data_IF_341415171038
#
_entry.id   IF_341415171038
#
_cell.length_a   1.000
_cell.length_b   1.000
_cell.length_c   1.000
_cell.angle_alpha   90.00
_cell.angle_beta   90.00
_cell.angle_gamma   90.00
#
_symmetry.space_group_name_H-M   'P 1'
#
loop_
_entity.id
_entity.type
_entity.pdbx_description
1 polymer ?
#
# COMPACT_ATOMS: atom_id res chain seq x y z
N UNK A 1 31.95 -20.41 12.00
CA UNK A 1 31.51 -19.41 11.05
C UNK A 1 32.15 -20.56 10.11
N UNK A 2 30.77 -20.09 9.33
CA UNK A 2 30.62 -20.71 7.30
C UNK A 2 31.55 -19.94 6.95
N UNK A 3 32.54 -20.53 5.67
CA UNK A 3 33.35 -19.41 4.54
C UNK A 3 32.58 -18.45 4.27
N UNK A 4 31.16 -18.67 4.12
CA UNK A 4 30.29 -17.42 3.60
C UNK A 4 29.80 -16.84 4.77
N UNK A 5 29.98 -16.88 6.04
CA UNK A 5 29.96 -15.24 6.97
C UNK A 5 31.31 -14.84 6.99
N UNK A 6 32.34 -15.40 6.84
CA UNK A 6 33.85 -14.97 6.90
C UNK A 6 33.44 -14.18 5.64
N UNK A 7 33.37 -14.29 3.93
CA UNK A 7 33.20 -13.47 3.21
C UNK A 7 32.37 -12.28 3.36
N UNK A 8 30.93 -12.43 3.95
CA UNK A 8 29.80 -11.38 4.01
C UNK A 8 30.19 -10.15 5.02
N UNK A 9 31.41 -10.48 6.13
CA UNK A 9 31.80 -10.27 6.94
C UNK A 9 32.93 -8.89 6.24
N UNK A 10 33.96 -9.73 5.34
CA UNK A 10 34.95 -9.11 4.52
C UNK A 10 33.92 -8.02 3.37
N UNK A 11 33.01 -8.31 3.25
CA UNK A 11 32.06 -7.67 1.99
C UNK A 11 31.46 -6.64 2.79
N UNK A 12 31.00 -6.50 3.65
CA UNK A 12 30.64 -5.25 4.70
C UNK A 12 31.74 -4.05 4.85
N UNK A 13 32.72 -4.92 5.47
CA UNK A 13 34.19 -3.97 6.07
C UNK A 13 34.90 -3.25 4.27
N UNK A 14 34.48 -3.90 3.79
CA UNK A 14 35.09 -3.22 2.18
C UNK A 14 34.13 -2.14 1.60
N UNK A 15 32.68 -2.10 1.98
CA UNK A 15 31.91 -1.58 1.58
C UNK A 15 31.99 -0.38 2.38
N UNK A 16 32.09 -0.48 4.19
CA UNK A 16 32.08 0.85 4.68
C UNK A 16 33.29 1.67 3.98
N UNK A 17 34.64 0.79 3.96
CA UNK A 17 35.60 1.85 3.33
C UNK A 17 35.79 2.38 1.72
N UNK A 18 34.36 2.04 1.06
CA UNK A 18 34.02 2.59 -0.20
C UNK A 18 34.91 1.65 -1.07
N UNK A 19 35.52 1.16 -0.66
CA UNK A 19 35.79 -0.28 -1.64
C UNK A 19 35.39 -0.89 -2.79
N UNK A 20 34.14 -0.34 -3.04
CA UNK A 20 33.10 -0.96 -4.43
C UNK A 20 33.40 -2.08 -4.96
N UNK A 21 34.37 -2.20 -5.86
CA UNK A 21 35.01 -3.61 -6.41
C UNK A 21 35.22 -5.12 -5.75
N UNK A 22 36.03 -4.12 -4.64
CA UNK A 22 36.55 -5.55 -3.38
C UNK A 22 35.41 -6.10 -2.77
N UNK A 23 34.43 -5.09 -2.16
CA UNK A 23 32.82 -5.43 -1.85
C UNK A 23 32.43 -6.37 -2.62
N UNK A 24 32.05 -5.79 -4.38
CA UNK A 24 31.36 -7.06 -4.80
C UNK A 24 31.21 -8.20 -5.08
N UNK A 25 32.95 -8.48 -5.46
CA UNK A 25 33.94 -9.41 -5.78
C UNK A 25 33.59 -10.53 -4.33
N UNK A 26 33.96 -10.15 -3.32
CA UNK A 26 33.16 -10.78 -2.07
C UNK A 26 31.90 -11.23 -1.91
N UNK A 27 30.78 -10.42 -1.92
CA UNK A 27 29.43 -10.35 -2.62
C UNK A 27 29.00 -11.58 -3.04
N UNK A 28 29.76 -11.94 -4.42
CA UNK A 28 29.27 -12.59 -5.33
C UNK A 28 29.82 -14.09 -5.13
N UNK A 29 30.66 -14.19 -4.58
CA UNK A 29 31.28 -15.60 -4.18
C UNK A 29 30.07 -15.84 -2.86
N UNK A 30 30.53 -15.36 -2.36
CA UNK A 30 29.05 -15.56 -1.14
C UNK A 30 27.72 -15.76 -1.76
N UNK A 31 27.29 -15.55 -2.30
CA UNK A 31 25.87 -15.87 -3.92
C UNK A 31 26.12 -17.01 -4.79
N UNK A 32 27.32 -17.22 -4.83
CA UNK A 32 27.71 -17.96 -5.50
C UNK A 32 27.42 -19.49 -4.53
N UNK A 33 28.34 -19.97 -3.34
CA UNK A 33 27.55 -20.26 -2.27
C UNK A 33 26.48 -20.96 -1.91
N UNK A 34 26.07 -19.90 -1.49
CA UNK A 34 24.13 -19.49 -0.71
C UNK A 34 23.67 -18.77 -1.58
N UNK A 35 22.76 -19.15 -2.48
CA UNK A 35 22.27 -18.18 -3.88
C UNK A 35 20.63 -17.55 -2.99
N UNK A 36 20.54 -18.29 -1.92
CA UNK A 36 19.28 -17.48 -1.18
C UNK A 36 19.56 -16.77 0.20
N UNK A 37 21.23 -16.45 0.27
CA UNK A 37 21.64 -15.70 1.37
C UNK A 37 21.48 -14.04 1.26
N UNK A 38 19.59 -14.00 2.00
CA UNK A 38 19.22 -12.39 2.07
C UNK A 38 19.81 -11.44 2.23
N UNK A 39 21.25 -11.90 3.31
CA UNK A 39 21.88 -10.14 4.12
C UNK A 39 22.68 -10.23 2.44
N UNK A 40 23.24 -10.93 2.06
CA UNK A 40 24.51 -10.80 0.73
C UNK A 40 23.86 -10.36 -0.28
N UNK A 41 22.17 -10.25 -0.62
CA UNK A 41 21.57 -10.06 -1.80
C UNK A 41 21.15 -8.20 -1.26
N UNK A 42 20.47 -8.30 -0.09
CA UNK A 42 20.88 -6.87 0.53
C UNK A 42 21.85 -5.70 0.39
N UNK A 43 23.22 -6.23 0.78
CA UNK A 43 24.19 -5.61 0.77
C UNK A 43 24.78 -5.80 -0.91
N UNK A 44 24.28 -6.26 -1.54
CA UNK A 44 24.88 -6.23 -3.26
C UNK A 44 23.55 -4.84 -3.75
N UNK A 45 22.67 -4.94 -3.10
CA UNK A 45 21.99 -3.81 -3.52
C UNK A 45 22.17 -2.34 -2.86
N UNK A 46 23.06 -2.59 -1.69
CA UNK A 46 23.42 -0.98 -1.10
C UNK A 46 24.74 -0.94 -1.88
N UNK A 47 25.90 -1.35 -2.34
CA UNK A 47 27.05 -1.74 -2.56
C UNK A 47 26.85 -0.99 -4.11
N UNK A 48 26.08 -1.96 -5.28
CA UNK A 48 26.18 -1.79 -6.68
C UNK A 48 25.76 0.16 -7.23
N UNK A 49 26.46 0.11 -7.73
CA UNK A 49 26.17 1.58 -8.60
C UNK A 49 25.33 1.75 -9.57
N UNK A 50 25.35 0.55 -10.53
CA UNK A 50 24.16 0.31 -11.28
C UNK A 50 22.34 -0.05 -10.67
N UNK A 51 21.86 1.13 -11.34
CA UNK A 51 20.68 1.41 -10.90
C UNK A 51 19.83 0.03 -11.05
N UNK A 52 19.60 -0.55 -12.36
CA UNK A 52 19.07 -1.97 -12.30
C UNK A 52 19.69 -2.92 -11.71
N UNK A 53 20.85 -3.77 -11.66
CA UNK A 53 21.45 -4.84 -11.07
C UNK A 53 20.90 -4.08 -8.92
N UNK A 54 20.87 -3.12 -8.49
CA UNK A 54 20.29 -2.51 -7.42
C UNK A 54 18.64 -3.17 -7.35
N UNK A 55 17.71 -2.81 -8.12
CA UNK A 55 16.53 -2.99 -8.08
C UNK A 55 16.36 -4.51 -8.14
N UNK A 56 17.22 -5.31 -9.19
CA UNK A 56 16.95 -6.89 -9.25
C UNK A 56 17.20 -7.42 -7.87
N UNK A 57 18.45 -6.91 -7.47
CA UNK A 57 19.38 -7.27 -6.07
C UNK A 57 17.86 -6.93 -4.45
N UNK A 58 16.97 -6.26 -4.65
CA UNK A 58 16.00 -6.21 -3.65
C UNK A 58 14.74 -6.91 -4.03
N UNK A 59 14.49 -6.84 -5.47
CA UNK A 59 13.31 -8.15 -5.70
C UNK A 59 13.79 -9.26 -5.50
N UNK A 60 14.91 -9.67 -5.34
CA UNK A 60 15.50 -11.23 -4.50
C UNK A 60 15.14 -11.21 -3.04
N UNK A 61 15.69 -9.86 -2.83
CA UNK A 61 15.70 -10.00 -0.90
C UNK A 61 14.01 -10.22 -0.69
N UNK A 62 13.09 -9.80 -1.50
CA UNK A 62 11.60 -9.77 -0.93
C UNK A 62 11.09 -11.57 -1.39
N UNK A 63 11.62 -11.46 -2.52
CA UNK A 63 10.89 -13.28 -3.16
C UNK A 63 11.84 -13.93 -2.15
N UNK A 64 13.16 -13.90 -1.09
CA UNK A 64 13.34 -14.77 -0.50
C UNK A 64 12.53 -15.26 0.85
N UNK A 65 12.27 -13.80 1.65
CA UNK A 65 11.75 -13.53 2.73
C UNK A 65 11.05 -12.22 3.23
N UNK A 66 9.98 -11.32 2.31
CA UNK A 66 9.55 -9.78 2.96
C UNK A 66 9.35 -9.93 4.43
N UNK A 67 9.56 -10.98 5.33
CA UNK A 67 9.01 -11.07 6.78
C UNK A 67 10.20 -10.10 7.67
N UNK A 68 11.12 -10.69 7.21
CA UNK A 68 12.69 -10.26 8.11
C UNK A 68 12.99 -9.08 7.60
N UNK A 69 14.13 -8.45 8.88
CA UNK A 69 14.89 -6.74 8.75
C UNK A 69 14.72 -6.83 7.20
N UNK A 70 15.47 -7.71 6.73
CA UNK A 70 16.30 -7.20 5.04
C UNK A 70 15.38 -7.35 4.06
N UNK A 71 14.11 -8.03 4.18
CA UNK A 71 12.78 -8.05 3.23
C UNK A 71 12.38 -6.71 3.63
N UNK A 72 11.62 -6.53 5.10
CA UNK A 72 11.30 -5.24 5.13
C UNK A 72 11.78 -3.44 4.53
N UNK A 73 13.38 -4.00 4.35
CA UNK A 73 13.93 -3.01 3.93
C UNK A 73 13.88 -2.71 2.50
N UNK A 74 14.11 -4.07 1.84
CA UNK A 74 13.82 -4.07 0.68
C UNK A 74 12.53 -3.81 0.05
N UNK A 75 11.35 -4.25 0.80
CA UNK A 75 10.19 -3.86 0.23
C UNK A 75 10.13 -1.99 0.42
N UNK A 76 10.39 -1.48 1.61
CA UNK A 76 10.13 0.02 1.53
C UNK A 76 11.33 0.63 0.32
N UNK A 77 12.57 0.16 0.35
CA UNK A 77 13.97 0.53 -0.89
C UNK A 77 12.50 0.50 -2.22
N UNK A 78 12.03 -0.55 -2.62
CA UNK A 78 10.80 -0.74 -3.71
C UNK A 78 9.84 0.11 -3.88
N UNK A 79 9.14 0.40 -2.65
CA UNK A 79 8.28 1.36 -2.67
C UNK A 79 8.52 2.85 -2.91
N UNK A 80 9.62 2.88 -2.59
CA UNK A 80 10.38 4.96 -2.41
C UNK A 80 10.42 4.59 -4.02
N UNK A 81 9.94 5.69 -4.26
CA UNK A 81 9.53 6.84 -5.60
C UNK A 81 11.33 7.92 -5.45
N UNK A 82 12.14 7.16 -6.71
CA UNK A 82 13.25 7.87 -6.56
C UNK A 82 13.26 9.45 -6.95
N UNK A 83 13.82 10.13 -5.75
CA UNK A 83 14.07 11.40 -5.99
C UNK A 83 14.82 11.89 -6.94
N UNK A 84 13.75 13.08 -7.64
CA UNK A 84 15.06 13.84 -8.72
C UNK A 84 16.13 13.41 -8.67
N UNK A 85 17.16 13.77 -9.53
CA UNK A 85 18.49 13.50 -9.01
C UNK A 85 19.22 15.21 -8.59
N UNK A 86 19.43 15.40 -7.61
CA UNK A 86 20.13 16.25 -7.35
C UNK A 86 20.78 17.09 -8.61
N UNK A 87 20.38 18.30 -9.27
CA UNK A 87 21.47 18.89 -10.22
C UNK A 87 22.21 19.64 -9.90
N UNK A 88 23.57 18.99 -9.90
CA UNK A 88 24.37 19.90 -10.51
C UNK A 88 24.37 20.79 -11.38
N UNK A 89 24.08 21.69 -11.41
CA UNK A 89 24.46 23.22 -12.55
C UNK A 89 25.06 22.25 -13.59
N UNK A 90 24.57 22.34 -15.01
CA UNK A 90 25.65 22.08 -16.14
C UNK A 90 26.55 23.28 -16.74
N UNK A 91 28.03 23.39 -16.87
CA UNK A 91 28.66 24.31 -17.60
C UNK A 91 27.63 24.77 -18.61
N UNK A 92 27.91 26.03 -18.63
CA UNK A 92 27.06 26.52 -19.86
C UNK A 92 27.30 26.57 -21.21
N UNK A 93 26.44 25.85 -21.34
CA UNK A 93 26.53 25.41 -23.45
C UNK A 93 26.49 26.35 -24.59
N UNK A 94 27.36 26.75 -25.21
CA UNK A 94 26.78 27.91 -26.08
C UNK A 94 25.40 28.02 -27.01
N UNK A 95 25.44 29.36 -26.67
CA UNK A 95 23.63 29.77 -27.01
C UNK A 95 23.74 29.43 -28.74
N UNK A 96 22.92 28.72 -28.79
CA UNK A 96 21.77 28.13 -30.33
C UNK A 96 20.83 29.14 -30.36
N UNK A 97 21.11 29.98 -31.74
CA UNK A 97 19.78 30.87 -31.40
C UNK A 97 18.36 30.32 -32.26
N UNK A 98 17.54 30.50 -31.38
CA UNK A 98 16.19 30.39 -31.03
C UNK A 98 15.53 30.69 -32.58
N UNK A 99 15.43 29.77 -32.77
CA UNK A 99 13.31 29.82 -33.86
C UNK A 99 12.69 30.65 -33.80
N UNK A 100 12.44 31.62 -34.63
CA UNK A 100 10.77 32.70 -34.17
C UNK A 100 9.72 32.11 -33.64
N UNK A 101 9.50 32.33 -32.93
CA UNK A 101 8.14 32.03 -32.23
C UNK A 101 7.00 32.08 -32.67
N UNK A 102 6.10 31.47 -33.06
CA UNK A 102 5.09 31.50 -33.96
C UNK A 102 3.89 32.95 -32.60
N UNK A 103 3.38 33.03 -33.75
CA UNK A 103 2.81 34.71 -32.57
C UNK A 103 1.49 34.07 -32.26
N UNK A 104 1.24 34.43 -30.57
CA UNK A 104 0.58 34.14 -30.04
C UNK A 104 -0.84 34.67 -30.14
N UNK A 105 -1.87 33.72 -30.45
CA UNK A 105 -3.13 33.74 -30.68
C UNK A 105 -3.38 34.81 -29.52
N UNK A 106 -3.64 36.10 -29.61
CA UNK A 106 -4.21 36.85 -29.09
C UNK A 106 -5.67 36.94 -28.66
N UNK A 107 -5.85 36.06 -27.42
CA UNK A 107 -7.35 36.21 -26.97
C UNK A 107 -7.55 36.17 -25.48
N UNK A 108 -6.06 36.79 -25.22
CA UNK A 108 -6.26 36.79 -23.22
C UNK A 108 -6.90 37.97 -23.50
N UNK A 109 -8.00 37.73 -22.86
CA UNK A 109 -9.06 38.33 -22.17
C UNK A 109 -8.47 38.93 -21.07
N UNK A 110 -8.70 40.24 -20.53
CA UNK A 110 -7.85 40.75 -19.67
C UNK A 110 -8.01 40.48 -18.41
N UNK A 111 -7.35 40.33 -17.37
CA UNK A 111 -7.59 39.63 -15.85
C UNK A 111 -8.73 40.31 -15.28
N UNK A 112 -9.88 39.12 -15.32
CA UNK A 112 -11.14 39.44 -14.65
C UNK A 112 -11.12 40.67 -13.47
N UNK A 113 -11.70 42.00 -12.82
CA UNK A 113 -11.29 42.05 -11.17
C UNK A 113 -11.97 41.14 -10.84
N UNK A 114 -11.40 40.84 -9.57
CA UNK A 114 -12.24 40.21 -8.31
C UNK A 114 -13.83 40.95 -8.27
N UNK A 115 -14.15 40.16 -8.48
CA UNK A 115 -16.05 39.92 -8.47
C UNK A 115 -16.61 40.74 -6.68
N UNK A 116 -16.99 42.18 -6.46
CA UNK A 116 -17.41 42.36 -4.82
C UNK A 116 -18.67 41.89 -5.01
N UNK A 117 -19.27 41.30 -3.69
CA UNK A 117 -20.69 40.91 -3.64
C UNK A 117 -21.32 41.83 -2.11
N UNK A 118 -22.42 41.74 -2.24
CA UNK A 118 -23.21 42.46 -0.55
C UNK A 118 -23.25 41.48 0.22
N UNK A 119 -22.77 41.22 1.32
CA UNK A 119 -23.17 40.48 2.72
C UNK A 119 -24.43 40.64 3.21
N UNK A 120 -24.38 40.18 4.18
CA UNK A 120 -26.01 40.47 5.18
C UNK A 120 -25.45 40.47 6.49
N UNK A 121 -26.34 40.72 7.59
CA UNK A 121 -26.16 40.43 8.74
C UNK A 121 -27.39 40.53 9.47
N UNK A 122 -27.46 39.77 10.69
CA UNK A 122 -28.07 40.19 11.68
C UNK A 122 -28.84 40.43 12.31
N UNK A 123 -29.86 41.40 12.46
CA UNK A 123 -30.15 42.46 13.97
C UNK A 123 -30.49 41.96 15.66
N UNK A 124 -28.88 41.80 16.43
CA UNK A 124 -29.19 41.28 17.41
C UNK A 124 -30.46 41.68 18.22
N UNK A 125 -31.17 42.74 18.06
CA UNK A 125 -31.89 43.66 18.80
C UNK A 125 -33.31 43.00 18.95
N UNK A 126 -33.65 42.75 17.78
CA UNK A 126 -35.28 42.23 16.94
C UNK A 126 -35.24 41.39 16.35
N UNK A 127 -34.04 40.25 16.21
CA UNK A 127 -33.43 39.38 15.47
C UNK A 127 -34.47 39.29 13.84
N UNK A 128 -34.15 40.27 13.27
CA UNK A 128 -34.16 40.16 11.86
C UNK A 128 -32.66 39.82 11.21
N UNK A 129 -33.54 39.40 10.73
CA UNK A 129 -32.42 38.35 9.56
C UNK A 129 -31.72 39.03 7.86
N UNK A 130 -30.69 38.19 7.76
CA UNK A 130 -30.73 38.89 6.21
C UNK A 130 -30.49 40.45 6.15
N UNK A 131 -30.54 41.32 7.24
CA UNK A 131 -30.17 42.38 6.19
C UNK A 131 -28.98 42.82 5.79
N UNK A 132 -29.04 43.40 4.78
CA UNK A 132 -28.24 43.63 3.91
C UNK A 132 -27.22 44.67 4.34
N UNK A 133 -25.84 43.93 3.73
CA UNK A 133 -24.80 44.56 4.23
C UNK A 133 -24.60 46.03 4.32
N UNK A 134 -24.95 46.88 2.89
CA UNK A 134 -24.76 48.61 3.18
C UNK A 134 -25.60 49.07 4.05
N UNK A 135 -26.71 48.48 4.81
CA UNK A 135 -27.81 49.09 5.73
C UNK A 135 -27.06 49.04 7.05
N UNK A 136 -26.83 50.20 7.65
CA UNK A 136 -26.17 50.68 9.02
C UNK A 136 -27.76 50.50 10.03
N UNK A 137 -28.74 51.00 9.40
CA UNK A 137 -29.96 50.86 10.43
C UNK A 137 -30.77 49.56 10.03
N UNK A 138 -31.12 48.48 10.88
CA UNK A 138 -32.19 47.78 10.58
C UNK A 138 -33.73 48.00 10.27
N UNK A 139 -34.08 47.89 9.13
CA UNK A 139 -35.28 48.60 8.48
C UNK A 139 -36.56 47.87 9.46
N UNK A 140 -36.51 46.88 9.87
CA UNK A 140 -37.54 46.64 10.92
C UNK A 140 -37.84 47.02 12.09
N UNK A 141 -36.23 47.74 13.12
CA UNK A 141 -36.58 48.34 14.09
C UNK A 141 -35.81 49.25 14.39
N UNK A 142 -34.85 49.76 13.32
CA UNK A 142 -34.19 50.93 13.57
C UNK A 142 -33.07 50.61 14.41
N UNK A 143 -32.80 49.89 14.81
CA UNK A 143 -31.51 49.83 15.48
C UNK A 143 -30.88 49.79 15.01
N UNK A 144 -29.44 49.97 14.88
CA UNK A 144 -27.78 49.98 14.17
C UNK A 144 -27.02 48.84 14.37
N UNK A 145 -26.05 48.74 13.59
CA UNK A 145 -25.29 47.98 13.61
C UNK A 145 -23.99 48.40 14.93
N UNK A 146 -23.34 48.04 15.30
CA UNK A 146 -22.62 47.91 16.65
C UNK A 146 -21.48 46.93 16.25
N UNK A 147 -20.39 46.92 17.47
CA UNK A 147 -19.11 46.62 17.62
C UNK A 147 -19.24 44.49 17.38
N UNK A 148 -20.60 44.05 17.50
CA UNK A 148 -20.36 42.45 17.19
C UNK A 148 -21.32 42.55 16.42
N UNK A 149 -21.29 42.86 15.31
CA UNK A 149 -22.24 42.68 14.00
C UNK A 149 -21.25 41.59 13.47
N UNK A 150 -21.54 40.88 12.61
CA UNK A 150 -21.02 39.79 12.20
C UNK A 150 -22.07 39.92 10.26
N UNK A 151 -20.73 39.87 9.67
CA UNK A 151 -21.11 40.39 8.61
C UNK A 151 -20.99 38.49 7.79
N UNK A 152 -22.11 38.29 6.98
CA UNK A 152 -21.82 36.82 6.13
C UNK A 152 -22.44 37.11 4.56
N UNK A 153 -21.77 36.13 4.07
CA UNK A 153 -21.77 36.04 2.34
C UNK A 153 -22.79 34.93 2.12
N UNK A 154 -24.27 35.32 1.82
CA UNK A 154 -25.36 34.26 1.13
C UNK A 154 -24.52 33.73 0.22
N UNK A 155 -24.81 31.99 -0.61
CA UNK A 155 -24.31 31.23 -1.63
C UNK A 155 -24.58 31.70 -3.06
N UNK A 156 -25.84 32.72 -3.02
CA UNK A 156 -26.37 33.02 -3.94
C UNK A 156 -26.24 34.38 -3.52
N UNK A 157 -25.25 35.32 -3.10
CA UNK A 157 -25.34 36.42 -3.24
C UNK A 157 -24.67 37.54 -4.58
N UNK A 158 -25.56 38.14 -5.06
CA UNK A 158 -25.39 38.89 -6.10
C UNK A 158 -23.72 39.20 -6.20
N UNK A 159 -23.55 39.63 -6.99
CA UNK A 159 -22.40 40.69 -7.91
C UNK A 159 -22.90 41.94 -7.53
N UNK A 160 -21.99 42.80 -7.00
CA UNK A 160 -22.42 43.97 -7.07
C UNK A 160 -21.97 44.75 -8.11
N UNK A 161 -22.72 45.14 -9.14
CA UNK A 161 -22.25 45.99 -10.59
C UNK A 161 -22.38 47.43 -10.40
N UNK A 162 -23.10 47.67 -9.53
CA UNK A 162 -23.44 49.60 -9.23
C UNK A 162 -21.96 50.22 -9.03
N UNK A 163 -21.81 51.10 -9.46
CA UNK A 163 -20.81 52.10 -9.59
C UNK A 163 -20.49 52.44 -8.16
N UNK A 164 -21.39 53.38 -7.57
CA UNK A 164 -21.25 54.00 -6.13
C UNK A 164 -21.12 52.95 -5.07
N UNK A 165 -21.53 51.70 -4.92
CA UNK A 165 -21.78 50.62 -4.33
C UNK A 165 -20.77 49.98 -4.55
N UNK A 166 -20.13 49.65 -5.38
CA UNK A 166 -18.80 49.15 -5.35
C UNK A 166 -17.50 50.46 -4.94
N UNK A 167 -17.83 51.34 -5.06
CA UNK A 167 -17.11 52.52 -4.31
C UNK A 167 -17.18 52.77 -3.02
N UNK A 168 -18.63 52.40 -2.57
CA UNK A 168 -18.65 51.99 -1.04
C UNK A 168 -17.79 50.93 -0.65
N UNK A 169 -18.29 49.90 -0.82
CA UNK A 169 -17.56 48.56 -0.76
C UNK A 169 -15.73 48.98 -0.86
N UNK A 170 -14.98 49.83 -1.65
CA UNK A 170 -13.90 50.03 -1.56
C UNK A 170 -13.62 51.56 -0.32
N UNK A 171 -14.61 52.06 -0.30
CA UNK A 171 -14.39 53.30 0.80
C UNK A 171 -13.21 52.84 1.88
N UNK A 172 -13.03 51.25 2.54
CA UNK A 172 -12.68 50.71 3.77
C UNK A 172 -13.28 50.37 4.87
N UNK A 173 -13.28 49.64 6.26
CA UNK A 173 -13.93 49.27 7.08
C UNK A 173 -14.74 49.81 7.80
N UNK A 174 -15.74 50.25 8.33
CA UNK A 174 -16.88 50.56 8.93
C UNK A 174 -16.32 51.10 10.26
N UNK A 175 -16.24 51.91 10.58
CA UNK A 175 -15.36 52.94 11.97
C UNK A 175 -17.12 52.72 12.67
N UNK A 176 -16.60 52.51 14.02
CA UNK A 176 -16.93 52.69 15.22
C UNK A 176 -16.95 53.99 16.20
N UNK A 177 -18.12 54.16 16.51
CA UNK A 177 -18.53 55.57 17.72
C UNK A 177 -18.01 54.89 19.28
N UNK A 178 -16.81 55.92 19.43
CA UNK A 178 -16.42 55.97 20.66
C UNK A 178 -17.20 56.19 21.68
N UNK A 179 -18.19 56.74 21.50
CA UNK A 179 -19.02 57.57 22.40
C UNK A 179 -20.31 56.66 22.84
N UNK A 180 -20.49 55.99 21.18
CA UNK A 180 -21.88 55.53 21.44
C UNK A 180 -22.26 53.87 20.93
N UNK A 181 -20.96 53.92 20.31
CA UNK A 181 -20.67 51.94 19.80
C UNK A 181 -21.27 52.23 18.56
N UNK A 182 -21.65 52.82 17.80
CA UNK A 182 -22.69 53.16 16.69
C UNK A 182 -21.73 52.81 15.42
N UNK A 183 -22.20 51.78 14.42
CA UNK A 183 -21.22 51.70 13.07
C UNK A 183 -21.70 52.71 12.17
N UNK A 184 -20.28 53.40 11.71
CA UNK A 184 -20.43 54.02 10.95
C UNK A 184 -19.28 54.22 9.38
N UNK A 185 -19.99 54.30 7.94
CA UNK A 185 -19.57 54.29 7.15
C UNK A 185 -18.02 54.72 6.84
N UNK A 186 -16.94 54.03 6.51
CA UNK A 186 -15.80 54.84 6.52
C UNK A 186 -15.44 56.29 6.65
N UNK A 187 -16.11 56.87 5.44
CA UNK A 187 -16.46 58.71 4.48
C UNK A 187 -17.01 59.12 5.23
N UNK A 188 -17.44 58.93 6.79
CA UNK A 188 -18.39 59.89 7.38
C UNK A 188 -17.22 60.02 8.29
N UNK A 189 -17.12 61.68 8.60
CA UNK A 189 -16.42 61.90 9.63
C UNK A 189 -17.35 62.67 10.88
N UNK A 190 -18.78 62.27 11.18
CA UNK A 190 -19.30 62.46 12.27
C UNK A 190 -20.36 61.09 12.57
N UNK A 191 -20.50 60.87 13.58
CA UNK A 191 -21.08 60.17 14.05
C UNK A 191 -22.60 60.01 13.86
N UNK A 192 -23.65 59.46 13.09
CA UNK A 192 -24.90 59.68 12.00
C UNK A 192 -26.02 59.42 13.63
N UNK A 193 -25.39 58.88 14.29
CA UNK A 193 -26.43 58.55 16.06
C UNK A 193 -26.30 59.94 17.08
N UNK A 194 -25.33 60.13 16.94
CA UNK A 194 -24.90 60.74 18.39
C UNK A 194 -24.28 62.03 17.83
N UNK A 195 -23.76 62.58 16.47
CA UNK A 195 -23.24 63.56 16.07
C UNK A 195 -21.79 63.32 16.74
N UNK A 196 -20.88 62.90 17.36
CA UNK A 196 -19.43 62.43 17.52
C UNK A 196 -18.83 62.25 16.76
N UNK A 197 -17.56 63.22 16.95
CA UNK A 197 -16.18 63.54 15.48
C UNK A 197 -15.94 61.81 15.72
N UNK A 198 -15.17 61.44 14.46
CA UNK A 198 -14.53 60.06 13.65
C UNK A 198 -13.56 60.47 14.23
N UNK A 199 -12.76 61.67 14.69
CA UNK A 199 -11.64 61.45 14.90
C UNK A 199 -11.23 61.26 16.58
N UNK A 200 -12.45 60.95 17.04
CA UNK A 200 -12.29 60.74 18.66
C UNK A 200 -12.32 59.31 19.02
N UNK A 201 -12.25 57.77 17.95
CA UNK A 201 -13.06 57.24 17.23
C UNK A 201 -11.94 56.19 16.97
N UNK A 202 -11.33 55.11 17.85
CA UNK A 202 -10.11 54.43 16.90
C UNK A 202 -10.27 53.31 17.45
N UNK A 203 -11.95 52.90 17.05
CA UNK A 203 -12.55 51.51 16.94
C UNK A 203 -13.19 51.65 15.34
N UNK A 204 -12.54 49.86 14.66
CA UNK A 204 -13.41 49.80 13.61
C UNK A 204 -13.64 48.26 13.29
N UNK A 205 -14.35 48.03 12.16
CA UNK A 205 -14.79 46.50 12.06
C UNK A 205 -13.55 45.94 11.75
N UNK A 206 -13.21 44.67 11.62
CA UNK A 206 -12.56 43.80 10.85
C UNK A 206 -12.58 43.83 9.63
N UNK A 207 -11.10 43.65 8.73
CA UNK A 207 -11.26 43.21 7.52
C UNK A 207 -10.84 41.73 7.68
N UNK A 208 -11.31 40.78 7.00
CA UNK A 208 -10.60 39.13 7.68
C UNK A 208 -10.73 38.48 5.97
N UNK A 209 -10.04 38.20 5.57
CA UNK A 209 -9.75 37.05 4.58
C UNK A 209 -10.09 35.19 4.86
N UNK A 210 -10.92 34.80 3.89
CA UNK A 210 -11.49 33.36 4.49
C UNK A 210 -11.09 32.82 3.05
N UNK A 211 -10.94 31.46 3.54
CA UNK A 211 -11.05 30.15 2.18
C UNK A 211 -12.51 30.01 1.40
N UNK A 212 -12.80 29.56 0.41
CA UNK A 212 -13.99 29.45 -0.45
C UNK A 212 -14.94 28.43 1.07
N UNK A 213 -14.29 27.51 1.63
CA UNK A 213 -14.93 26.28 2.87
C UNK A 213 -14.75 27.35 4.28
N UNK A 214 -14.74 28.33 4.55
CA UNK A 214 -14.56 29.02 5.81
C UNK A 214 -15.00 30.40 5.38
N UNK A 215 -16.05 30.87 4.43
CA UNK A 215 -16.63 32.01 4.36
C UNK A 215 -18.04 31.97 4.62
N UNK A 216 -18.32 33.05 6.15
CA UNK A 216 -19.40 32.65 6.87
C UNK A 216 -20.66 32.63 6.03
N UNK A 217 -21.47 31.91 6.14
CA UNK A 217 -22.88 32.11 5.57
C UNK A 217 -24.32 32.41 6.32
N UNK A 218 -24.04 32.61 7.78
CA UNK A 218 -24.90 32.99 8.63
C UNK A 218 -24.27 33.83 9.83
N UNK A 219 -25.15 35.11 10.37
CA UNK A 219 -24.54 35.68 11.50
C UNK A 219 -24.05 35.07 12.83
N UNK A 220 -24.61 33.53 12.64
CA UNK A 220 -24.08 32.18 14.05
C UNK A 220 -22.63 32.43 14.07
N UNK A 221 -22.08 31.67 15.36
CA UNK A 221 -20.82 31.83 15.17
C UNK A 221 -20.64 30.08 14.58
N UNK A 222 -19.48 30.17 13.39
CA UNK A 222 -19.09 28.47 13.12
C UNK A 222 -18.88 27.91 15.37
N UNK A 223 -19.94 26.69 15.39
CA UNK A 223 -19.18 26.10 16.18
C UNK A 223 -17.83 25.57 15.71
N UNK A 224 -16.81 25.25 16.81
CA UNK A 224 -15.44 25.03 16.86
C UNK A 224 -15.83 23.21 16.12
N UNK A 225 -15.46 23.43 14.63
CA UNK A 225 -15.83 21.98 13.88
C UNK A 225 -14.87 21.06 14.96
N UNK A 226 -14.72 19.95 15.43
CA UNK A 226 -13.64 19.38 15.45
C UNK A 226 -13.26 18.47 14.09
N UNK A 227 -11.76 18.70 14.10
CA UNK A 227 -10.81 18.68 13.09
C UNK A 227 -11.62 17.40 12.00
N UNK A 228 -11.34 17.33 10.99
CA UNK A 228 -11.91 16.43 9.70
C UNK A 228 -11.42 15.12 10.10
N UNK A 229 -12.30 14.20 10.47
CA UNK A 229 -11.86 13.19 10.63
C UNK A 229 -11.78 12.49 8.91
N UNK A 230 -10.94 11.12 8.74
CA UNK A 230 -10.27 10.88 7.84
C UNK A 230 -11.92 10.36 7.03
N UNK A 231 -11.99 11.07 5.67
CA UNK A 231 -13.05 10.27 5.24
C UNK A 231 -13.42 8.75 5.02
N UNK A 232 -14.40 7.99 5.51
CA UNK A 232 -14.74 6.85 5.08
C UNK A 232 -15.15 6.94 3.44
N UNK A 233 -14.49 6.16 2.91
CA UNK A 233 -14.27 5.83 1.16
C UNK A 233 -16.43 5.54 1.11
N UNK A 234 -17.21 6.22 0.55
CA UNK A 234 -18.03 5.63 -0.21
C UNK A 234 -18.20 5.64 -1.28
N UNK A 235 -18.29 4.75 -2.15
CA UNK A 235 -18.05 4.61 -3.57
C UNK A 235 -19.64 4.86 -3.66
N UNK A 236 -19.42 5.76 -4.78
CA UNK A 236 -21.37 5.75 -5.55
C UNK A 236 -21.69 4.50 -6.20
N UNK A 237 -23.05 4.33 -5.57
CA UNK A 237 -23.82 3.40 -6.09
C UNK A 237 -24.42 3.68 -7.64
N UNK A 238 -24.16 2.38 -8.34
CA UNK A 238 -24.89 2.05 -9.65
C UNK A 238 -25.95 1.31 -9.26
N UNK A 239 -27.36 1.21 -9.49
CA UNK A 239 -28.05 0.20 -8.74
C UNK A 239 -28.26 -0.85 -9.58
N UNK A 240 -28.63 -1.58 -8.74
CA UNK A 240 -28.98 -3.31 -9.57
C UNK A 240 -27.70 -4.43 -9.55
N UNK A 241 -26.61 -4.49 -9.82
CA UNK A 241 -26.08 -5.72 -10.24
C UNK A 241 -25.00 -5.57 -8.75
N UNK A 242 -24.65 -4.51 -8.37
CA UNK A 242 -23.78 -4.62 -6.93
C UNK A 242 -24.25 -5.37 -5.67
N UNK A 243 -25.48 -5.11 -5.33
CA UNK A 243 -26.36 -5.65 -4.11
C UNK A 243 -26.21 -7.01 -4.32
N UNK A 244 -26.73 -7.42 -5.30
CA UNK A 244 -27.19 -9.23 -5.90
C UNK A 244 -25.74 -9.73 -5.80
N UNK A 245 -24.40 -9.07 -5.88
CA UNK A 245 -22.97 -9.50 -5.82
C UNK A 245 -22.80 -9.88 -4.23
N UNK A 246 -23.01 -8.81 -3.43
CA UNK A 246 -23.30 -8.46 -2.28
C UNK A 246 -23.51 -9.36 -1.49
N UNK A 247 -24.49 -9.65 -1.77
CA UNK A 247 -25.86 -10.39 -1.25
C UNK A 247 -24.92 -11.81 -1.47
N UNK A 248 -24.86 -12.19 -2.88
CA UNK A 248 -23.97 -13.63 -3.42
C UNK A 248 -22.89 -13.68 -2.52
N UNK A 249 -22.14 -12.75 -2.40
CA UNK A 249 -20.47 -12.87 -1.68
C UNK A 249 -20.82 -12.92 -0.47
N UNK A 250 -21.76 -12.42 0.71
CA UNK A 250 -22.08 -12.59 1.87
C UNK A 250 -23.01 -14.11 1.84
N UNK A 251 -23.96 -14.24 0.93
CA UNK A 251 -23.96 -15.50 0.94
C UNK A 251 -22.97 -16.97 0.97
N UNK A 252 -22.30 -16.84 -0.07
CA UNK A 252 -20.95 -17.63 -0.58
C UNK A 252 -19.73 -17.54 1.19
N UNK A 253 -19.71 -16.42 1.52
CA UNK A 253 -19.05 -16.41 2.76
C UNK A 253 -19.85 -17.26 3.82
N UNK A 254 -20.90 -16.46 4.33
CA UNK A 254 -21.88 -17.31 5.46
C UNK A 254 -21.64 -18.79 4.89
N UNK A 255 -21.86 -19.26 3.58
CA UNK A 255 -22.20 -20.41 3.68
C UNK A 255 -20.80 -21.51 3.63
N UNK A 256 -19.42 -20.68 3.74
CA UNK A 256 -18.24 -21.36 3.86
C UNK A 256 -18.41 -20.87 4.48
N UNK A 257 -18.63 -19.96 6.38
CA UNK A 257 -18.74 -20.30 6.96
C UNK A 257 -19.48 -21.26 7.83
N UNK A 258 -21.05 -21.33 7.27
CA UNK A 258 -21.74 -22.49 8.23
C UNK A 258 -20.96 -24.04 7.15
N UNK A 259 -20.51 -23.85 6.32
CA UNK A 259 -19.68 -25.51 6.03
C UNK A 259 -18.61 -25.49 6.61
N UNK A 260 -18.18 -24.74 7.09
CA UNK A 260 -16.67 -24.81 7.96
C UNK A 260 -16.43 -24.59 9.55
N UNK A 261 -17.78 -24.12 10.04
CA UNK A 261 -17.67 -24.16 11.51
C UNK A 261 -17.70 -25.21 11.99
N UNK A 262 -16.66 -25.82 13.08
CA UNK A 262 -17.13 -27.86 13.05
C UNK A 262 -18.09 -27.24 14.20
N UNK A 263 -18.78 -28.88 14.25
CA UNK A 263 -20.07 -29.09 15.00
C UNK A 263 -19.64 -30.29 15.78
N UNK A 264 -20.05 -29.42 17.45
CA UNK A 264 -19.46 -31.12 18.17
C UNK A 264 -21.03 -31.93 18.37
N UNK A 265 -20.88 -33.29 18.18
CA UNK A 265 -21.72 -34.24 17.99
C UNK A 265 -21.53 -35.22 19.21
N UNK A 266 -22.16 -35.82 20.16
CA UNK A 266 -21.33 -36.79 20.80
C UNK A 266 -21.84 -38.59 19.84
N UNK A 267 -21.20 -39.12 20.14
CA UNK A 267 -20.50 -40.42 18.96
C UNK A 267 -20.25 -41.66 20.31
N UNK A 268 -20.84 -42.58 19.88
CA UNK A 268 -20.69 -43.91 20.58
C UNK A 268 -19.49 -44.42 20.15
N UNK A 269 -18.78 -45.14 20.91
CA UNK A 269 -17.28 -45.61 20.05
C UNK A 269 -17.71 -47.21 19.85
N UNK A 270 -17.85 -47.80 19.05
CA UNK A 270 -17.93 -49.16 18.80
C UNK A 270 -16.87 -50.06 18.28
N UNK A 271 -16.14 -49.71 17.80
CA UNK A 271 -15.14 -50.48 17.33
C UNK A 271 -13.72 -49.97 16.79
N UNK A 272 -12.93 -50.60 17.06
CA UNK A 272 -10.97 -50.19 16.66
C UNK A 272 -10.63 -50.81 15.11
N UNK A 273 -9.96 -50.28 14.53
CA UNK A 273 -8.79 -50.92 13.27
C UNK A 273 -7.30 -49.69 13.47
N UNK A 274 -6.30 -50.52 13.57
CA UNK A 274 -4.92 -50.10 13.43
C UNK A 274 -4.30 -50.85 12.00
N UNK A 275 -3.44 -50.32 11.34
CA UNK A 275 -2.34 -50.80 10.58
C UNK A 275 -0.95 -50.11 11.11
N UNK A 276 -0.35 -50.95 10.82
CA UNK A 276 1.19 -51.00 11.04
C UNK A 276 2.03 -51.61 9.90
N UNK A 277 2.74 -50.54 8.83
CA UNK A 277 4.08 -51.18 7.93
C UNK A 277 5.21 -50.47 8.45
N UNK A 278 5.87 -51.32 8.05
CA UNK A 278 7.61 -51.45 8.16
C UNK A 278 7.99 -51.41 6.34
N UNK A 279 8.77 -50.53 5.56
CA UNK A 279 9.32 -50.66 4.32
C UNK A 279 10.43 -51.32 4.57
N UNK A 280 10.83 -52.48 3.53
CA UNK A 280 11.92 -53.20 3.69
C UNK A 280 12.99 -52.80 2.44
N UNK A 281 13.89 -51.79 2.97
CA UNK A 281 15.13 -51.50 2.19
C UNK A 281 16.03 -52.37 1.97
N UNK A 282 16.30 -52.48 0.52
CA UNK A 282 17.91 -53.59 0.51
C UNK A 282 18.63 -52.36 -0.37
N UNK A 283 20.05 -52.81 -0.30
CA UNK A 283 21.27 -52.38 -0.25
C UNK A 283 21.10 -52.94 -1.70
N UNK A 284 20.92 -51.85 -2.58
CA UNK A 284 21.49 -52.21 -4.36
C UNK A 284 22.35 -51.15 -4.73
N UNK A 285 23.24 -52.24 -5.65
CA UNK A 285 24.57 -50.97 -6.80
C UNK A 285 23.50 -50.47 -7.92
N UNK A 286 23.65 -49.11 -7.46
CA UNK A 286 23.15 -48.86 -8.90
C UNK A 286 24.19 -47.66 -9.74
N UNK A 287 23.74 -47.55 -11.29
CA UNK A 287 24.20 -46.50 -11.76
C UNK A 287 23.75 -45.41 -11.54
N UNK A 288 24.24 -44.39 -11.51
CA UNK A 288 23.77 -43.07 -11.35
C UNK A 288 24.82 -42.24 -12.27
N UNK A 289 24.38 -40.82 -12.87
CA UNK A 289 25.08 -39.89 -13.70
C UNK A 289 25.49 -38.48 -13.11
N UNK A 290 26.51 -37.64 -12.34
CA UNK A 290 26.87 -36.52 -11.99
C UNK A 290 27.87 -35.98 -12.32
N UNK A 291 28.15 -34.81 -11.92
CA UNK A 291 29.39 -34.06 -11.97
C UNK A 291 30.25 -34.20 -10.55
N UNK A 292 30.08 -34.85 -9.62
CA UNK A 292 30.99 -35.50 -8.77
C UNK A 292 30.36 -37.42 -8.46
N UNK A 293 31.42 -37.64 -7.99
CA UNK A 293 31.57 -39.46 -7.21
C UNK A 293 31.01 -39.24 -6.21
N UNK A 294 29.91 -39.58 -5.56
CA UNK A 294 30.39 -39.62 -3.85
C UNK A 294 31.08 -40.66 -3.33
N UNK A 295 30.95 -40.81 -2.12
CA UNK A 295 32.20 -41.27 -1.57
C UNK A 295 31.21 -43.12 -1.07
N UNK A 296 32.07 -43.72 -1.54
CA UNK A 296 31.70 -45.43 -2.08
C UNK A 296 31.15 -45.49 -3.70
N UNK A 297 31.10 -44.51 -4.26
CA UNK A 297 30.81 -44.51 -5.61
C UNK A 297 32.50 -45.29 -6.15
N UNK A 298 32.04 -46.21 -7.17
CA UNK A 298 32.52 -46.56 -8.16
C UNK A 298 32.52 -45.76 -9.60
N UNK A 299 33.67 -45.21 -10.18
CA UNK A 299 33.44 -45.15 -11.61
C UNK A 299 33.50 -45.79 -12.55
N UNK A 300 32.33 -45.51 -13.43
CA UNK A 300 32.35 -46.68 -14.60
C UNK A 300 33.19 -45.61 -15.74
N UNK A 301 32.44 -44.41 -15.97
CA UNK A 301 33.39 -43.70 -17.11
C UNK A 301 33.05 -42.19 -16.80
N UNK A 302 33.45 -41.29 -17.86
CA UNK A 302 33.71 -39.78 -17.81
C UNK A 302 33.55 -39.48 -19.43
N UNK A 303 32.73 -37.99 -19.14
CA UNK A 303 32.34 -37.21 -20.54
C UNK A 303 32.34 -35.73 -20.21
N UNK A 304 32.78 -35.40 -21.69
CA UNK A 304 32.86 -33.70 -21.25
C UNK A 304 31.12 -33.49 -21.84
N UNK A 305 30.37 -32.69 -21.16
CA UNK A 305 28.76 -32.18 -21.01
C UNK A 305 28.53 -30.90 -20.15
N UNK A 306 27.32 -30.43 -20.98
CA UNK A 306 27.47 -28.96 -21.12
C UNK A 306 26.93 -28.49 -19.46
N UNK A 307 27.71 -27.93 -18.22
CA UNK A 307 26.82 -28.31 -17.35
C UNK A 307 25.70 -27.31 -17.01
N UNK A 308 26.21 -25.66 -17.63
CA UNK A 308 25.36 -24.34 -17.82
C UNK A 308 25.55 -23.88 -18.98
N UNK A 309 25.39 -22.33 -18.34
CA UNK A 309 24.98 -21.58 -19.71
C UNK A 309 26.00 -19.61 -18.98
N UNK A 310 26.41 -19.40 -19.34
CA UNK A 310 27.21 -17.74 -19.03
C UNK A 310 26.48 -17.03 -19.70
N UNK A 311 25.97 -15.73 -19.36
CA UNK A 311 25.36 -15.01 -20.49
C UNK A 311 26.01 -13.83 -20.51
N UNK A 312 27.20 -13.86 -21.56
CA UNK A 312 28.27 -12.86 -21.95
C UNK A 312 27.23 -11.64 -23.34
N UNK A 313 28.02 -10.73 -22.32
CA UNK A 313 27.68 -9.01 -23.03
C UNK A 313 28.18 -9.04 -24.60
N UNK A 314 27.20 -9.01 -25.54
CA UNK A 314 27.74 -9.20 -26.87
C UNK A 314 27.42 -8.02 -27.93
N UNK A 315 27.02 -7.06 -26.93
CA UNK A 315 27.04 -6.15 -27.81
C UNK A 315 25.44 -4.91 -27.10
N UNK A 316 25.15 -3.81 -27.82
CA UNK A 316 24.23 -3.09 -27.41
C UNK A 316 23.31 -2.91 -28.95
N UNK A 317 21.76 -2.92 -28.88
CA UNK A 317 21.02 -2.72 -30.26
C UNK A 317 20.56 -1.65 -29.81
N UNK A 318 20.55 -0.40 -30.01
CA UNK A 318 19.57 0.77 -30.37
C UNK A 318 18.35 1.12 -30.21
N UNK A 319 17.44 0.98 -29.50
CA UNK A 319 15.79 0.95 -29.18
C UNK A 319 15.45 1.60 -29.25
N UNK A 320 14.22 2.28 -29.90
CA UNK A 320 13.33 3.65 -29.63
C UNK A 320 12.30 3.01 -28.49
N UNK A 321 11.87 4.34 -27.46
CA UNK A 321 10.69 4.66 -26.64
C UNK A 321 10.15 5.75 -26.25
N UNK A 322 8.89 6.08 -26.48
CA UNK A 322 8.13 7.57 -25.77
C UNK A 322 7.94 7.17 -24.66
N UNK A 323 8.87 8.64 -24.40
CA UNK A 323 8.45 9.08 -22.76
C UNK A 323 7.79 10.08 -22.87
N UNK A 324 6.92 10.66 -21.66
CA UNK A 324 6.03 11.53 -21.48
C UNK A 324 6.29 12.60 -20.21
N UNK A 325 6.57 13.95 -20.61
CA UNK A 325 7.21 15.21 -19.34
C UNK A 325 6.02 15.66 -19.20
N UNK A 326 5.69 16.04 -18.23
CA UNK A 326 4.61 17.44 -17.61
C UNK A 326 5.56 18.60 -17.79
N UNK A 327 5.18 19.18 -18.89
CA UNK A 327 5.37 20.52 -19.20
C UNK A 327 4.52 21.25 -19.10
N UNK A 328 4.49 22.56 -18.10
CA UNK A 328 4.31 24.14 -17.34
C UNK A 328 3.43 24.68 -18.60
N UNK A 329 2.41 24.75 -19.15
CA UNK A 329 2.22 25.39 -20.48
C UNK A 329 0.95 26.89 -20.01
N UNK A 330 1.00 26.59 -19.42
CA UNK A 330 0.22 28.24 -18.60
C UNK A 330 -0.15 27.71 -17.25
N UNK A 331 -1.08 29.35 -16.93
CA UNK A 331 -0.88 29.31 -15.59
C UNK A 331 -2.99 29.89 -15.57
N UNK A 332 -3.70 29.14 -14.68
CA UNK A 332 -5.03 29.28 -14.50
C UNK A 332 -4.88 30.21 -13.25
N UNK A 333 -5.99 31.10 -13.14
CA UNK A 333 -6.20 32.14 -12.42
C UNK A 333 -7.93 31.78 -12.03
N UNK A 334 -7.88 31.59 -10.39
CA UNK A 334 -9.27 31.22 -10.00
C UNK A 334 -9.97 31.57 -9.02
N UNK A 335 -11.20 31.70 -8.56
CA UNK A 335 -11.25 32.45 -6.77
C UNK A 335 -11.34 31.04 -5.71
N UNK A 336 -10.36 31.56 -4.65
CA UNK A 336 -9.58 31.07 -4.26
C UNK A 336 -10.38 31.42 -2.70
N UNK A 337 -10.94 31.79 -2.59
CA UNK A 337 -11.51 32.48 -0.95
C UNK A 337 -12.41 33.95 -1.44
N UNK A 338 -12.69 34.53 -0.40
CA UNK A 338 -13.31 36.01 -0.28
C UNK A 338 -13.44 36.66 1.02
N UNK A 339 -12.94 37.86 0.63
CA UNK A 339 -12.31 39.00 1.67
C UNK A 339 -13.36 39.73 2.42
N UNK A 340 -13.84 39.63 3.59
CA UNK A 340 -14.72 40.85 4.37
C UNK A 340 -13.89 41.81 4.49
N UNK A 341 -14.52 42.95 3.74
CA UNK A 341 -14.11 44.12 3.64
C UNK A 341 -14.34 45.18 4.93
N UNK A 342 -15.25 44.80 6.14
CA UNK A 342 -15.34 45.11 7.30
C UNK A 342 -16.62 46.35 6.96
N UNK A 343 -17.23 46.15 5.84
CA UNK A 343 -18.19 47.34 5.92
C UNK A 343 -19.90 46.88 5.31
N UNK A 344 -20.07 44.97 5.37
CA UNK A 344 -20.81 44.80 5.01
C UNK A 344 -20.86 44.10 3.78
N UNK A 345 -19.38 44.58 2.90
CA UNK A 345 -19.41 43.84 1.27
C UNK A 345 -18.33 42.59 1.61
N UNK A 346 -18.11 41.98 0.84
CA UNK A 346 -17.07 40.84 0.29
C UNK A 346 -16.15 41.17 -1.25
N UNK A 347 -14.86 40.49 -0.99
CA UNK A 347 -14.14 41.03 -2.39
C UNK A 347 -13.73 39.82 -2.50
N UNK A 348 -13.88 39.08 -3.67
CA UNK A 348 -13.39 37.60 -4.38
C UNK A 348 -12.08 37.43 -4.00
N UNK A 349 -10.97 36.53 -3.26
CA UNK A 349 -9.60 36.28 -3.72
C UNK A 349 -9.31 35.53 -4.71
N UNK A 350 -8.15 36.16 -5.82
CA UNK A 350 -8.00 35.30 -6.98
C UNK A 350 -6.51 34.59 -6.64
N UNK A 351 -6.64 33.47 -6.78
CA UNK A 351 -5.44 32.72 -6.99
C UNK A 351 -4.71 32.28 -8.18
N UNK A 352 -3.25 31.81 -8.31
CA UNK A 352 -2.98 31.21 -9.65
C UNK A 352 -2.57 29.91 -9.18
N UNK A 353 -2.84 29.17 -10.38
CA UNK A 353 -2.17 27.51 -10.30
C UNK A 353 -1.34 27.48 -11.62
N UNK A 354 -0.46 26.61 -11.56
CA UNK A 354 0.44 26.05 -13.03
C UNK A 354 -1.04 25.19 -14.14
N UNK A 355 -1.11 24.79 -14.87
CA UNK A 355 -0.98 23.98 -16.10
C UNK A 355 -0.45 22.99 -16.90
N UNK A 356 -0.45 22.16 -16.72
CA UNK A 356 0.59 21.37 -17.50
C UNK A 356 -0.28 20.48 -18.33
N UNK A 357 0.97 20.15 -19.08
CA UNK A 357 0.20 19.80 -20.49
C UNK A 357 1.30 18.03 -20.56
N UNK A 358 1.01 16.99 -21.14
CA UNK A 358 1.70 15.73 -20.86
C UNK A 358 2.29 15.65 -22.41
N UNK A 359 3.90 16.22 -22.80
CA UNK A 359 4.08 15.64 -24.11
C UNK A 359 4.88 14.60 -24.23
N UNK A 360 4.64 14.18 -25.49
CA UNK A 360 5.41 12.75 -25.12
C UNK A 360 6.40 13.16 -26.19
N UNK A 361 7.53 12.63 -26.47
CA UNK A 361 8.80 12.77 -26.93
C UNK A 361 9.59 10.87 -27.26
N UNK A 362 9.82 11.06 -28.57
CA UNK A 362 10.49 9.74 -28.69
C UNK A 362 12.39 9.89 -28.58
N UNK A 363 12.44 8.73 -27.78
CA UNK A 363 13.91 9.19 -27.16
C UNK A 363 14.79 7.12 -27.50
N UNK A 364 15.88 7.67 -28.14
CA UNK A 364 16.74 6.53 -28.65
C UNK A 364 17.73 5.87 -26.94
N UNK A 365 17.83 4.63 -26.76
CA UNK A 365 18.35 3.82 -25.79
C UNK A 365 18.96 2.32 -26.07
N UNK A 366 20.17 2.24 -25.60
CA UNK A 366 20.89 1.03 -25.95
C UNK A 366 20.69 0.29 -24.82
N UNK A 367 19.95 -1.16 -25.52
CA UNK A 367 19.51 -1.97 -25.01
C UNK A 367 20.99 -3.39 -24.91
N UNK A 368 21.45 -4.16 -24.28
CA UNK A 368 21.80 -4.85 -24.02
C UNK A 368 21.80 -6.25 -24.62
N UNK A 369 22.47 -7.25 -25.85
CA UNK A 369 22.32 -8.27 -26.05
C UNK A 369 23.18 -9.28 -25.51
N UNK A 370 22.81 -10.15 -24.82
CA UNK A 370 23.38 -11.21 -23.92
C UNK A 370 23.55 -12.92 -25.28
N UNK A 371 24.69 -13.37 -25.28
CA UNK A 371 24.69 -14.77 -25.57
C UNK A 371 24.78 -15.66 -24.58
N UNK A 372 23.99 -16.66 -24.78
CA UNK A 372 24.49 -17.65 -23.53
C UNK A 372 25.22 -18.71 -24.21
N UNK A 373 27.16 -18.52 -23.68
CA UNK A 373 28.11 -19.69 -24.00
C UNK A 373 28.47 -20.87 -22.69
N UNK A 374 28.16 -21.96 -23.46
CA UNK A 374 27.92 -23.25 -22.67
C UNK A 374 29.44 -22.90 -21.47
N UNK A 375 28.97 -23.99 -20.59
CA UNK A 375 29.98 -23.91 -19.39
C UNK A 375 30.48 -25.59 -20.02
N UNK A 376 32.07 -26.38 -20.31
CA UNK A 376 32.02 -27.41 -20.37
C UNK A 376 32.46 -28.11 -18.94
N UNK A 377 31.38 -29.42 -18.03
CA UNK A 377 32.55 -29.72 -17.13
C UNK A 377 33.13 -31.29 -17.35
N UNK A 378 33.61 -32.12 -16.81
CA UNK A 378 33.09 -33.56 -16.45
C UNK A 378 32.42 -34.01 -16.03
N UNK A 379 31.27 -34.49 -16.98
CA UNK A 379 30.40 -36.11 -16.18
C UNK A 379 31.01 -36.73 -15.89
N UNK A 380 30.63 -37.61 -15.26
CA UNK A 380 30.78 -39.21 -14.63
C UNK A 380 29.38 -40.02 -14.55
N UNK A 381 29.70 -41.70 -15.03
CA UNK A 381 28.73 -42.27 -14.72
C UNK A 381 29.33 -43.72 -14.03
N UNK A 382 28.84 -43.24 -12.71
CA UNK A 382 29.42 -44.46 -11.77
C UNK A 382 28.41 -45.39 -10.86
N UNK A 383 28.54 -46.44 -10.47
CA UNK A 383 28.39 -47.23 -9.34
C UNK A 383 28.40 -46.86 -7.88
N UNK A 384 26.74 -47.16 -7.03
CA UNK A 384 27.11 -47.01 -6.09
C UNK A 384 26.04 -47.47 -4.94
N UNK A 385 26.02 -47.86 -4.01
CA UNK A 385 25.46 -48.69 -2.87
C UNK A 385 24.30 -47.70 -2.67
N UNK A 386 23.27 -48.06 -2.92
CA UNK A 386 22.00 -47.29 -1.86
C UNK A 386 20.63 -48.24 -1.64
N UNK A 387 20.36 -47.74 -0.66
CA UNK A 387 19.24 -48.67 -0.11
C UNK A 387 18.18 -47.83 -0.61
N UNK A 388 17.58 -48.96 -1.42
CA UNK A 388 15.87 -48.98 -2.42
C UNK A 388 15.03 -49.73 -1.32
N UNK A 389 13.70 -49.08 -1.25
CA UNK A 389 12.79 -49.41 -1.08
C UNK A 389 12.65 -50.72 -1.96
N UNK A 390 12.25 -52.23 -1.08
CA UNK A 390 12.24 -54.11 -2.07
C UNK A 390 11.01 -53.74 -1.85
N UNK A 391 10.28 -53.75 -0.43
CA UNK A 391 8.76 -54.53 0.04
C UNK A 391 8.62 -53.71 1.07
N UNK A 392 6.94 -53.57 2.04
CA UNK A 392 6.76 -53.38 2.76
C UNK A 392 5.70 -54.07 3.72
N UNK A 393 6.20 -54.83 4.63
CA UNK A 393 5.37 -55.84 5.30
C UNK A 393 4.17 -54.67 5.76
N UNK A 394 3.26 -55.24 6.14
CA UNK A 394 2.21 -54.68 7.02
C UNK A 394 1.39 -55.87 7.73
N UNK A 395 1.14 -55.29 8.99
CA UNK A 395 -0.07 -55.68 9.82
C UNK A 395 -1.47 -55.08 10.50
N UNK A 396 -1.85 -55.38 10.70
CA UNK A 396 -3.24 -54.62 10.94
C UNK A 396 -4.15 -55.50 12.04
N UNK A 397 -5.52 -54.45 12.55
CA UNK A 397 -6.15 -55.29 13.38
C UNK A 397 -7.24 -54.40 13.90
N UNK A 398 -8.60 -55.22 14.33
CA UNK A 398 -9.57 -54.32 15.23
C UNK A 398 -9.08 -54.98 16.59
N UNK A 399 -8.32 -55.87 16.75
CA UNK A 399 -8.03 -56.03 18.48
C UNK A 399 -7.37 -54.05 18.84
N UNK A 400 -7.32 -54.85 20.68
CA UNK A 400 -6.53 -53.23 21.05
C UNK A 400 -5.17 -53.15 21.11
N UNK A 401 -4.40 -54.53 20.78
CA UNK A 401 -3.33 -54.57 20.80
C UNK A 401 -2.45 -53.94 19.11
N UNK A 402 -1.70 -53.38 19.00
CA UNK A 402 -1.48 -52.58 18.20
C UNK A 402 0.11 -53.42 18.29
N UNK A 403 0.61 -54.08 16.81
CA UNK A 403 2.09 -54.99 16.96
C UNK A 403 2.78 -54.25 15.79
N UNK A 404 4.16 -54.50 15.65
CA UNK A 404 4.67 -54.06 14.60
C UNK A 404 4.88 -55.53 13.75
N UNK A 405 5.15 -55.41 12.50
CA UNK A 405 5.42 -56.69 11.39
C UNK A 405 6.63 -57.12 11.71
N UNK A 406 7.00 -58.39 12.60
CA UNK A 406 7.84 -59.13 12.45
C UNK A 406 8.99 -58.83 10.91
N UNK A 407 9.80 -58.97 11.48
CA UNK A 407 10.40 -58.38 9.92
C UNK A 407 11.59 -59.88 10.16
N UNK A 408 11.86 -60.63 8.46
CA UNK A 408 13.26 -61.59 8.45
C UNK A 408 14.06 -61.03 7.57
N UNK A 409 15.00 -60.23 8.04
CA UNK A 409 15.66 -59.48 6.86
C UNK A 409 16.71 -60.47 6.40
N UNK A 410 17.44 -59.80 5.57
CA UNK A 410 18.92 -60.74 5.26
C UNK A 410 19.51 -60.07 5.18
N UNK A 411 20.99 -60.24 5.37
CA UNK A 411 22.71 -59.77 5.49
C UNK A 411 22.49 -58.11 4.67
N UNK A 412 21.63 -57.81 3.47
CA UNK A 412 21.83 -56.99 2.38
C UNK A 412 20.41 -56.18 2.14
N UNK A 413 19.44 -56.47 3.71
CA UNK A 413 18.57 -55.55 3.92
C UNK A 413 18.53 -54.88 5.80
N UNK A 414 17.24 -53.84 5.49
CA UNK A 414 17.40 -53.20 6.55
C UNK A 414 15.60 -52.86 6.99
N UNK A 415 15.60 -52.39 8.13
CA UNK A 415 14.42 -51.99 8.22
C UNK A 415 14.12 -50.42 7.83
N UNK A 416 13.31 -50.06 7.09
CA UNK A 416 13.41 -48.52 7.13
C UNK A 416 11.80 -47.67 7.25
N UNK A 417 11.76 -46.82 6.77
CA UNK A 417 10.71 -45.35 7.42
C UNK A 417 9.14 -46.86 7.41
N UNK A 418 9.01 -46.63 8.98
CA UNK A 418 7.76 -46.95 9.73
C UNK A 418 6.35 -45.93 9.25
N UNK A 419 5.54 -46.52 9.03
CA UNK A 419 3.94 -46.02 9.35
C UNK A 419 3.09 -46.67 10.30
N UNK A 420 2.42 -45.81 10.59
CA UNK A 420 0.92 -46.49 11.72
C UNK A 420 0.33 -45.19 11.28
N UNK A 421 -1.16 -46.25 11.74
CA UNK A 421 -2.31 -45.36 11.14
C UNK A 421 -3.35 -46.29 12.14
N UNK A 422 -4.14 -45.31 13.31
CA UNK A 422 -5.44 -45.74 13.95
C UNK A 422 -6.33 -45.03 13.88
N UNK A 423 -7.18 -45.94 13.60
CA UNK A 423 -8.69 -45.88 13.36
C UNK A 423 -9.44 -46.41 14.58
N UNK A 424 -10.97 -44.97 14.94
CA UNK A 424 -11.86 -45.53 15.90
C UNK A 424 -13.67 -45.85 15.08
N UNK A 425 -14.32 -46.42 15.60
CA UNK A 425 -15.27 -46.97 14.68
C UNK A 425 -16.28 -46.19 15.43
N UNK A 426 -17.14 -44.99 15.29
CA UNK A 426 -17.86 -44.04 15.81
C UNK A 426 -19.16 -44.60 15.43
N UNK A 427 -20.24 -44.20 15.94
CA UNK A 427 -21.98 -44.88 15.85
C UNK A 427 -22.74 -43.00 16.43
N UNK A 428 -23.31 -42.74 15.52
CA UNK A 428 -23.89 -41.53 15.88
C UNK A 428 -25.44 -42.17 16.34
N UNK A 429 -26.77 -41.61 17.16
CA UNK A 429 -27.83 -41.62 17.56
C UNK A 429 -29.29 -42.32 16.65
N UNK A 430 -28.03 -42.09 15.32
CA UNK A 430 -29.17 -43.12 13.47
C UNK A 430 -28.77 -44.25 13.24
N UNK A 431 -27.54 -44.60 14.56
CA UNK A 431 -26.86 -45.79 14.03
C UNK A 431 -25.96 -45.93 12.57
N UNK A 432 -25.66 -44.31 12.14
CA UNK A 432 -24.74 -44.48 11.42
C UNK A 432 -23.05 -44.81 11.82
N UNK A 433 -22.29 -45.46 10.99
CA UNK A 433 -21.14 -45.86 10.80
C UNK A 433 -20.07 -45.04 10.57
N UNK A 434 -19.08 -44.37 11.21
CA UNK A 434 -17.87 -43.51 10.93
C UNK A 434 -16.96 -44.01 11.01
N UNK A 435 -16.14 -44.10 10.23
CA UNK A 435 -14.33 -44.24 10.62
C UNK A 435 -13.58 -42.86 10.64
N UNK A 436 -12.77 -42.75 11.86
CA UNK A 436 -12.17 -41.81 12.05
C UNK A 436 -10.49 -41.99 12.32
N UNK A 437 -9.31 -41.53 11.42
CA UNK A 437 -8.38 -41.33 12.25
C UNK A 437 -7.71 -40.86 13.07
N UNK A 438 -7.23 -41.21 13.79
CA UNK A 438 -6.19 -40.52 15.48
C UNK A 438 -5.47 -40.65 15.89
N UNK A 439 -4.72 -40.48 16.64
CA UNK A 439 -3.38 -40.76 17.04
C UNK A 439 -3.29 -41.85 17.58
N UNK A 440 -2.13 -42.25 18.02
CA UNK A 440 -2.01 -43.22 18.66
C UNK A 440 -2.28 -43.51 20.27
N UNK A 441 -1.88 -41.98 20.81
CA UNK A 441 -2.28 -41.59 21.95
C UNK A 441 -3.62 -41.89 22.64
N UNK A 442 -4.61 -41.47 21.51
CA UNK A 442 -5.95 -41.18 21.80
C UNK A 442 -6.31 -42.76 21.45
N UNK A 443 -6.11 -43.37 20.42
CA UNK A 443 -6.46 -44.35 20.05
C UNK A 443 -6.52 -45.52 21.52
N UNK A 444 -5.40 -45.55 22.14
CA UNK A 444 -5.11 -46.35 23.57
C UNK A 444 -5.81 -46.05 24.19
N UNK A 445 -6.21 -44.07 24.88
CA UNK A 445 -6.90 -43.72 25.72
C UNK A 445 -8.44 -44.19 25.68
N UNK A 446 -9.09 -44.33 24.54
CA UNK A 446 -10.57 -44.23 24.27
C UNK A 446 -10.97 -45.68 24.46
N UNK A 447 -12.08 -46.09 25.06
CA UNK A 447 -12.61 -47.48 25.23
C UNK A 447 -14.09 -47.84 24.62
N UNK A 448 -13.94 -48.51 24.12
CA UNK A 448 -15.43 -49.08 23.74
C UNK A 448 -16.43 -49.08 24.61
N UNK A 449 -17.63 -48.88 23.97
CA UNK A 449 -19.07 -48.17 24.65
C UNK A 449 -18.70 -46.73 24.79
N UNK A 450 -17.97 -45.91 25.18
CA UNK A 450 -17.71 -44.59 25.65
C UNK A 450 -18.17 -43.72 24.92
N UNK A 451 -19.02 -43.12 25.20
CA UNK A 451 -19.17 -42.06 24.53
C UNK A 451 -18.24 -40.90 24.43
N UNK A 452 -18.19 -39.77 23.12
CA UNK A 452 -17.14 -38.44 23.17
C UNK A 452 -17.67 -37.36 22.46
N UNK A 453 -17.51 -36.51 22.99
CA UNK A 453 -17.72 -35.14 22.00
C UNK A 453 -16.83 -35.47 20.53
N UNK A 454 -17.46 -35.03 19.38
CA UNK A 454 -16.64 -35.83 18.39
C UNK A 454 -17.11 -33.89 17.17
N UNK A 455 -15.81 -33.46 17.04
CA UNK A 455 -16.09 -32.35 16.14
C UNK A 455 -16.41 -33.02 14.64
N UNK A 456 -17.34 -32.16 13.67
CA UNK A 456 -18.14 -32.73 12.68
C UNK A 456 -17.74 -31.75 11.80
N UNK A 457 -17.75 -32.24 10.01
CA UNK A 457 -18.26 -31.75 9.24
C UNK A 457 -19.57 -30.90 9.18
N UNK A 458 -20.06 -30.11 8.17
CA UNK A 458 -21.52 -30.08 8.03
C UNK A 458 -22.52 -30.60 7.92
N UNK A 459 -22.01 -31.92 7.37
CA UNK A 459 -22.69 -33.51 7.24
C UNK A 459 -22.73 -34.27 8.07
N UNK A 460 -22.07 -33.76 9.21
CA UNK A 460 -22.00 -34.54 10.20
C UNK A 460 -20.85 -35.76 9.96
N UNK A 461 -19.95 -35.60 9.28
CA UNK A 461 -19.04 -36.65 9.45
C UNK A 461 -17.69 -36.30 10.40
N UNK A 462 -17.68 -37.09 11.08
CA UNK A 462 -16.34 -36.92 12.20
C UNK A 462 -15.38 -36.51 11.55
N UNK A 463 -14.51 -35.37 12.39
CA UNK A 463 -13.59 -34.52 11.82
C UNK A 463 -12.44 -34.72 12.46
N UNK A 464 -12.84 -34.62 14.05
CA UNK A 464 -11.65 -35.09 15.27
C UNK A 464 -12.54 -35.20 16.51
N UNK A 465 -11.63 -35.66 17.87
CA UNK A 465 -12.44 -36.06 18.69
C UNK A 465 -11.56 -35.38 19.91
N UNK A 466 -12.00 -34.86 20.45
CA UNK A 466 -11.77 -33.59 21.84
C UNK A 466 -11.20 -33.85 22.78
#
# INVERSE_FOLDING_TARGET
MSNADMFLDMARTAHVKGQTEQALSLIDRVLYTEPNNQAAWLLLAETTPDPARRTQAYERVVAINPQTAAGKQAVAALQATPAPPATSAPPAAPAVPADPRPPANADSAAPKQPAVREGRWDCRYCGSKGVRGRDIACPACGHVRDKEVRFYLPEEADEVLDAALLQRAKAGVDWLCAFCGTSNVATAEQCRQCGASKAESNQHQAEKTYTLDQVPRSAKAPKPTPAPAPPPSKSGGCGSVVAIAAVLLLFFVGLGAWLLWPRSSEMAITGYSWERTIAIEELQTVTEEGWEIPAGGRRLSERQAVYGYNQVLTGYETRTRNVSEQVQVGTETYTCGQRDLGNGFFEEVQCDRPVYETRTRSETYEEPIYQAVPIMRTSYTYEIDRWRVVTTRRVGGSNRRAEWPTLNLRDNQRAGTRTEQYIVVLEDGNRRRYELEVSQAQWEALREGQRVEVQTDAFGKPISIE
#
